data_IF_168374148010
#
_entry.id   IF_168374148010
#
_cell.length_a   1.000
_cell.length_b   1.000
_cell.length_c   1.000
_cell.angle_alpha   90.00
_cell.angle_beta   90.00
_cell.angle_gamma   90.00
#
_symmetry.space_group_name_H-M   'P 1'
#
loop_
_entity.id
_entity.type
_entity.pdbx_description
1 polymer ?
#
# COMPACT_ATOMS: atom_id res chain seq x y z
N UNK A 1 -0.64 -19.81 -26.85
CA UNK A 1 -1.29 -18.55 -26.11
C UNK A 1 -1.09 -18.89 -24.69
N UNK A 2 -0.99 -17.28 -23.78
CA UNK A 2 -1.10 -17.36 -22.42
C UNK A 2 -2.45 -17.32 -22.55
N UNK A 3 -3.00 -18.54 -21.33
CA UNK A 3 -4.72 -18.24 -21.02
C UNK A 3 -4.67 -17.55 -20.03
N UNK A 4 -5.46 -16.32 -20.47
CA UNK A 4 -5.82 -14.80 -19.80
C UNK A 4 -6.17 -15.47 -18.27
N UNK A 5 -6.62 -16.20 -18.07
CA UNK A 5 -7.86 -16.52 -17.11
C UNK A 5 -6.61 -16.93 -15.79
N UNK A 6 -6.01 -18.19 -16.29
CA UNK A 6 -4.41 -18.28 -15.55
C UNK A 6 -3.78 -17.73 -15.35
N UNK A 7 -3.51 -16.62 -15.64
CA UNK A 7 -2.53 -15.50 -15.76
C UNK A 7 -3.64 -14.58 -14.29
N UNK A 8 -4.35 -14.84 -14.50
CA UNK A 8 -5.21 -13.57 -13.77
C UNK A 8 -5.57 -14.32 -12.41
N UNK A 9 -5.52 -15.34 -12.18
CA UNK A 9 -5.52 -16.51 -10.83
C UNK A 9 -4.07 -16.28 -10.32
N UNK A 10 -3.38 -16.53 -11.16
CA UNK A 10 -1.83 -16.48 -10.70
C UNK A 10 -1.13 -15.11 -10.11
N UNK A 11 -1.68 -14.34 -10.60
CA UNK A 11 -1.58 -12.56 -10.01
C UNK A 11 -1.83 -12.63 -8.55
N UNK A 12 -3.55 -12.75 -8.57
CA UNK A 12 -4.17 -12.91 -7.45
C UNK A 12 -3.61 -13.68 -6.52
N UNK A 13 -3.33 -15.08 -6.74
CA UNK A 13 -2.87 -15.90 -5.55
C UNK A 13 -1.49 -15.58 -5.18
N UNK A 14 -0.23 -14.91 -6.25
CA UNK A 14 0.89 -14.50 -5.50
C UNK A 14 0.91 -13.54 -4.66
N UNK A 15 0.31 -12.14 -5.16
CA UNK A 15 -0.49 -10.80 -3.85
C UNK A 15 -0.59 -11.72 -2.59
N UNK A 16 -2.07 -12.02 -2.39
CA UNK A 16 -2.36 -12.89 -1.76
C UNK A 16 -1.17 -13.25 -0.68
N UNK A 17 -0.91 -14.15 -1.66
CA UNK A 17 0.26 -14.97 -0.50
C UNK A 17 1.16 -14.56 0.20
N UNK A 18 1.93 -13.74 -0.85
CA UNK A 18 2.84 -12.38 -0.45
C UNK A 18 2.27 -11.65 0.79
N UNK A 19 1.43 -11.18 0.44
CA UNK A 19 0.43 -10.52 1.61
C UNK A 19 0.41 -10.89 3.00
N UNK A 20 -0.14 -12.02 2.80
CA UNK A 20 -0.55 -13.24 4.21
C UNK A 20 0.72 -13.10 4.64
N UNK A 21 1.96 -14.10 3.72
CA UNK A 21 3.49 -13.59 4.49
C UNK A 21 3.80 -13.63 5.23
N UNK A 22 3.29 -11.85 5.08
CA UNK A 22 4.06 -10.35 5.01
C UNK A 22 3.50 -10.28 6.52
N UNK A 23 2.18 -10.40 6.62
CA UNK A 23 1.00 -10.07 7.85
C UNK A 23 1.43 -10.83 9.08
N UNK A 24 2.11 -12.31 8.84
CA UNK A 24 2.32 -13.20 9.63
C UNK A 24 3.53 -13.36 10.10
N UNK A 25 4.48 -12.85 9.30
CA UNK A 25 5.93 -12.64 9.91
C UNK A 25 6.16 -11.30 10.71
N UNK A 26 4.88 -10.08 10.75
CA UNK A 26 4.40 -9.20 11.35
C UNK A 26 4.75 -9.62 12.95
N UNK A 27 5.42 -8.59 13.55
CA UNK A 27 5.56 -8.87 15.05
C UNK A 27 5.11 -7.69 15.55
N UNK A 28 3.65 -8.53 15.57
CA UNK A 28 2.38 -7.06 16.70
C UNK A 28 1.12 -7.71 16.66
N UNK A 29 0.57 -7.13 17.07
CA UNK A 29 -1.25 -7.53 17.62
C UNK A 29 -2.01 -7.73 16.68
N UNK A 30 -2.38 -8.79 16.51
CA UNK A 30 -3.63 -9.24 15.37
C UNK A 30 -4.31 -7.83 14.50
N UNK A 31 -4.66 -6.93 14.86
CA UNK A 31 -5.01 -5.69 14.56
C UNK A 31 -3.66 -5.19 13.84
N UNK A 32 -2.57 -4.73 14.27
CA UNK A 32 -1.49 -4.67 12.85
C UNK A 32 -1.07 -5.28 12.16
N UNK A 33 -0.98 -6.91 12.31
CA UNK A 33 -1.09 -7.90 11.45
C UNK A 33 -2.05 -7.66 10.10
N UNK A 34 -3.96 -7.18 10.41
CA UNK A 34 -4.23 -7.21 9.43
C UNK A 34 -3.86 -5.75 8.68
N UNK A 35 -3.84 -5.00 9.57
CA UNK A 35 -3.13 -3.42 8.75
C UNK A 35 -2.48 -3.69 7.86
N UNK A 36 -1.20 -4.68 8.28
CA UNK A 36 0.20 -4.97 6.94
C UNK A 36 -0.35 -5.91 6.28
N UNK A 37 -1.42 -6.56 6.38
CA UNK A 37 -1.83 -7.32 5.09
C UNK A 37 -2.70 -6.63 4.06
N UNK A 38 -3.84 -5.77 4.80
CA UNK A 38 -4.00 -4.33 3.59
C UNK A 38 -2.78 -3.77 3.09
N UNK A 39 -2.06 -3.35 3.70
CA UNK A 39 -1.09 -2.33 3.63
C UNK A 39 -0.33 -3.03 2.28
N UNK A 40 0.28 -4.20 2.26
CA UNK A 40 0.75 -4.78 1.48
C UNK A 40 0.00 -5.18 0.42
N UNK A 41 -1.09 -5.37 0.37
CA UNK A 41 -2.36 -5.28 -0.80
C UNK A 41 -2.37 -4.23 -2.00
N UNK A 42 -1.62 -2.98 -0.72
CA UNK A 42 -2.23 -1.81 -1.32
C UNK A 42 -1.17 -1.51 -2.25
N UNK A 43 -0.19 -1.31 -1.23
CA UNK A 43 1.73 -1.72 -2.22
C UNK A 43 1.34 -2.04 -3.60
N UNK A 44 1.34 -3.18 -4.03
CA UNK A 44 1.04 -3.91 -5.17
C UNK A 44 -0.05 -3.04 -5.91
N UNK A 45 -0.85 -2.95 -5.16
CA UNK A 45 -1.82 -1.56 -6.59
C UNK A 45 -0.84 -0.68 -7.08
N UNK A 46 -0.24 0.45 -5.62
CA UNK A 46 -0.02 1.23 -6.49
C UNK A 46 1.50 0.81 -6.95
N UNK A 47 2.38 0.32 -6.74
CA UNK A 47 3.19 -0.32 -7.68
C UNK A 47 2.68 -0.59 -9.29
N UNK A 48 1.92 -1.10 -9.72
CA UNK A 48 1.04 -1.29 -10.81
C UNK A 48 0.71 -0.70 -11.61
N UNK A 49 0.30 0.72 -10.70
CA UNK A 49 -0.10 1.95 -11.09
C UNK A 49 1.06 3.20 -11.48
N UNK A 50 1.94 2.66 -11.15
CA UNK A 50 3.07 3.70 -11.25
C UNK A 50 3.45 3.35 -12.29
N UNK A 51 3.73 1.60 -12.59
CA UNK A 51 4.41 0.87 -13.79
C UNK A 51 3.77 1.32 -14.93
N UNK A 52 2.22 1.32 -14.78
CA UNK A 52 1.44 1.85 -16.10
C UNK A 52 1.60 3.03 -16.33
N UNK A 53 1.47 4.13 -15.42
CA UNK A 53 2.10 5.35 -15.44
C UNK A 53 3.40 5.59 -16.46
N UNK A 54 3.92 4.75 -16.04
CA UNK A 54 5.78 5.04 -16.71
C UNK A 54 5.49 4.34 -17.70
N UNK A 55 4.60 3.10 -18.27
CA UNK A 55 4.59 2.58 -19.64
C UNK A 55 3.93 3.46 -20.52
N UNK A 56 3.08 4.22 -20.07
CA UNK A 56 2.10 5.01 -20.96
C UNK A 56 0.82 3.86 -20.94
N UNK A 57 0.98 3.14 -20.19
CA UNK A 57 -0.26 1.59 -20.46
C UNK A 57 -1.40 2.54 -19.46
N UNK A 58 -2.77 2.44 -19.86
CA UNK A 58 -3.78 2.36 -18.92
C UNK A 58 -4.24 1.51 -18.31
N UNK A 59 -3.45 0.68 -17.24
CA UNK A 59 -4.61 0.03 -16.24
C UNK A 59 -5.97 0.20 -15.49
N UNK A 60 -5.81 1.08 -15.09
CA UNK A 60 -7.02 1.41 -14.18
C UNK A 60 -7.62 2.81 -14.81
N UNK A 61 -8.74 2.61 -14.53
CA UNK A 61 -9.50 3.41 -14.84
C UNK A 61 -9.50 4.82 -13.94
N UNK A 62 -9.89 6.21 -14.08
CA UNK A 62 -9.68 7.19 -13.62
C UNK A 62 -9.66 7.09 -12.23
N UNK A 63 -11.31 6.38 -12.10
CA UNK A 63 -12.21 5.86 -10.83
C UNK A 63 -11.40 5.48 -9.61
N UNK A 64 -10.46 4.52 -10.18
CA UNK A 64 -9.95 3.23 -9.49
C UNK A 64 -8.53 3.86 -8.97
N UNK A 65 -7.97 5.10 -9.87
CA UNK A 65 -6.75 6.09 -9.41
C UNK A 65 -6.78 6.88 -8.05
N UNK A 66 -8.28 6.88 -8.57
CA UNK A 66 -8.00 8.54 -7.34
C UNK A 66 -8.18 7.74 -6.02
N UNK A 67 -8.92 6.48 -5.87
CA UNK A 67 -9.01 5.81 -5.06
C UNK A 67 -7.68 5.17 -4.36
N UNK A 68 -7.34 4.73 -5.11
CA UNK A 68 -6.04 4.15 -4.60
C UNK A 68 -4.81 5.74 -3.69
N UNK A 69 -5.06 6.72 -4.77
CA UNK A 69 -4.52 8.31 -4.54
C UNK A 69 -4.64 8.48 -2.92
N UNK A 70 -5.98 8.20 -2.71
CA UNK A 70 -6.49 8.58 -1.57
C UNK A 70 -6.64 7.38 -0.40
N UNK A 71 -6.98 6.19 -0.58
CA UNK A 71 -6.38 5.04 -0.06
C UNK A 71 -5.32 4.51 0.97
N UNK A 72 -4.19 5.11 -0.01
CA UNK A 72 -2.71 4.82 0.22
C UNK A 72 -1.92 5.38 1.27
N UNK A 73 -2.01 7.18 1.18
CA UNK A 73 -1.53 7.53 1.76
C UNK A 73 -2.81 7.67 3.70
N UNK A 74 -3.85 7.76 3.32
CA UNK A 74 -5.04 6.78 4.45
C UNK A 74 -4.29 5.59 5.37
N UNK A 75 -4.04 4.66 4.55
CA UNK A 75 -3.40 3.44 5.36
C UNK A 75 -2.27 3.71 5.75
N UNK A 76 -1.60 4.35 4.97
CA UNK A 76 0.03 4.35 5.47
C UNK A 76 -0.07 5.49 7.18
N UNK A 77 -1.06 6.13 7.02
CA UNK A 77 -1.22 7.18 8.28
C UNK A 77 -1.92 6.14 9.53
N UNK A 78 -2.66 5.31 9.31
CA UNK A 78 -3.13 4.23 10.04
C UNK A 78 -2.09 3.68 10.64
N UNK A 79 -1.82 3.19 9.86
CA UNK A 79 -0.44 1.89 10.18
C UNK A 79 0.66 2.96 11.17
N UNK A 80 0.80 4.36 11.01
CA UNK A 80 1.53 5.05 11.83
C UNK A 80 1.23 5.46 13.20
N UNK A 81 -0.25 5.30 13.25
CA UNK A 81 -0.76 6.08 14.11
C UNK A 81 -1.37 5.02 15.09
N UNK A 82 -1.65 3.99 14.45
CA UNK A 82 -2.08 2.93 15.60
C UNK A 82 -1.19 2.01 16.54
N UNK A 83 0.13 2.05 16.12
CA UNK A 83 0.78 1.71 17.50
C UNK A 83 1.33 2.67 18.39
N UNK A 84 1.11 3.90 18.09
CA UNK A 84 1.35 4.85 18.39
C UNK A 84 0.51 5.03 19.64
N UNK A 85 -1.08 4.54 19.85
CA UNK A 85 -2.03 4.54 20.70
C UNK A 85 -1.77 2.92 21.20
N UNK A 86 -1.23 2.03 20.71
CA UNK A 86 -1.66 0.75 21.35
C UNK A 86 -0.14 0.74 22.28
N UNK A 87 0.81 1.48 22.02
CA UNK A 87 2.23 1.30 22.81
C UNK A 87 1.90 2.81 23.64
N UNK A 88 1.26 3.07 23.80
CA UNK A 88 1.06 4.86 24.29
C UNK A 88 1.84 5.07 25.61
N UNK A 89 2.08 3.86 26.21
CA UNK A 89 3.22 3.76 27.79
C UNK A 89 3.97 3.52 27.78
N UNK A 90 4.93 3.30 26.11
CA UNK A 90 5.93 2.77 25.86
C UNK A 90 6.86 4.17 25.57
N UNK A 91 8.03 4.02 25.38
CA UNK A 91 9.08 5.51 24.82
C UNK A 91 9.13 4.42 23.25
N UNK A 92 8.43 5.96 22.53
CA UNK A 92 8.32 5.61 21.17
C UNK A 92 9.98 5.88 20.35
N UNK A 93 10.71 4.70 19.83
CA UNK A 93 11.77 5.24 19.48
C UNK A 93 12.03 6.54 17.97
N UNK A 94 13.28 7.30 18.60
CA UNK A 94 13.20 8.63 16.99
C UNK A 94 13.54 7.76 15.74
N UNK A 95 13.71 6.70 15.77
CA UNK A 95 13.79 6.03 14.67
C UNK A 95 12.70 5.43 13.87
N UNK A 96 11.87 5.59 14.57
CA UNK A 96 10.29 4.83 14.38
C UNK A 96 9.39 6.32 13.61
N UNK A 97 10.17 7.08 14.24
CA UNK A 97 9.40 8.84 14.11
C UNK A 97 9.62 9.05 12.59
N UNK A 98 11.27 9.03 12.48
CA UNK A 98 12.12 9.23 11.24
C UNK A 98 11.34 8.70 10.02
N UNK A 99 11.39 7.16 9.91
CA UNK A 99 10.75 6.10 9.03
C UNK A 99 9.40 6.54 8.48
N UNK A 100 8.32 6.56 9.40
CA UNK A 100 7.10 6.78 9.17
C UNK A 100 6.93 7.79 8.71
N UNK A 101 7.69 9.17 9.35
CA UNK A 101 7.87 10.64 8.87
C UNK A 101 7.84 10.46 6.94
N UNK A 102 8.72 9.27 6.99
CA UNK A 102 9.76 9.13 5.00
C UNK A 102 8.74 8.69 4.36
N UNK A 103 8.08 7.71 5.28
CA UNK A 103 6.46 6.76 4.61
C UNK A 103 5.38 7.53 3.93
N UNK A 104 5.34 8.83 5.13
CA UNK A 104 4.45 9.54 4.66
C UNK A 104 4.56 10.54 3.33
N UNK A 105 5.55 10.78 3.56
CA UNK A 105 5.95 11.86 2.50
C UNK A 105 6.08 11.42 1.01
N UNK A 106 6.23 10.17 1.20
CA UNK A 106 6.40 8.81 -0.20
C UNK A 106 5.02 8.62 -0.51
N UNK A 107 4.23 8.60 0.71
CA UNK A 107 2.87 8.07 -0.22
C UNK A 107 1.54 9.50 -0.46
N UNK A 108 2.02 10.48 -0.11
CA UNK A 108 1.52 11.92 -0.64
C UNK A 108 2.45 12.31 -1.99
N UNK A 109 3.57 11.75 -2.20
CA UNK A 109 4.22 12.31 -3.57
C UNK A 109 3.80 10.94 -4.78
N UNK A 110 3.27 9.36 -3.99
CA UNK A 110 2.63 9.14 -4.62
C UNK A 110 1.51 8.94 -5.41
N UNK A 111 0.55 9.72 -4.18
CA UNK A 111 -0.90 10.37 -4.18
C UNK A 111 -1.03 11.49 -5.23
N UNK A 112 0.01 12.62 -5.28
CA UNK A 112 0.43 13.37 -6.42
C UNK A 112 0.47 13.14 -7.78
N UNK A 113 0.91 12.26 -7.74
CA UNK A 113 1.29 11.55 -9.23
C UNK A 113 -0.02 11.15 -9.77
N UNK A 114 -0.55 10.17 -9.01
CA UNK A 114 -1.74 9.69 -9.40
C UNK A 114 -3.46 10.74 -9.89
N UNK A 115 -2.39 11.61 -8.95
CA UNK A 115 -3.94 12.35 -8.92
C UNK A 115 -3.59 13.62 -10.18
N UNK A 116 -2.83 13.83 -10.33
CA UNK A 116 -1.82 14.30 -11.69
C UNK A 116 -2.42 13.88 -13.27
N UNK A 117 -1.83 12.42 -13.04
CA UNK A 117 -2.64 11.82 -14.68
C UNK A 117 -4.05 11.50 -14.12
N UNK A 118 -4.45 11.46 -13.52
CA UNK A 118 -6.38 11.35 -13.46
C UNK A 118 -6.92 12.65 -14.01
N UNK A 119 -6.20 13.90 -13.92
CA UNK A 119 -6.25 15.28 -14.62
C UNK A 119 -6.19 15.40 -15.94
N UNK A 120 -5.11 14.91 -16.96
CA UNK A 120 -5.17 14.44 -18.07
C UNK A 120 -5.93 13.78 -18.83
#
# INVERSE_FOLDING_TARGET
MANHKLAGFMFVFVVLSIAVATAFDYIGTTIEQAIQFVTQIMTFYVVIALFGIWKKVDLFTHKSMKMIALLYPTLVVIRTIYPLFEYAEQTIPRTYIFAQSVEIIISLLIAGIFLAEVKK
#
